data_IF_963896423393
#
_entry.id   IF_963896423393
#
_cell.length_a   1.000
_cell.length_b   1.000
_cell.length_c   1.000
_cell.angle_alpha   90.00
_cell.angle_beta   90.00
_cell.angle_gamma   90.00
#
_symmetry.space_group_name_H-M   'P 1'
#
loop_
_entity.id
_entity.type
_entity.pdbx_description
1 polymer ?
#
# COMPACT_ATOMS: atom_id res chain seq x y z
N UNK A 1 5.37 53.80 20.89
CA UNK A 1 4.50 52.90 20.75
C UNK A 1 4.55 51.51 20.22
N UNK A 2 6.09 50.65 20.48
CA UNK A 2 6.11 49.67 19.72
C UNK A 2 6.66 48.46 20.21
N UNK A 3 7.46 48.68 21.65
CA UNK A 3 8.35 47.64 22.10
C UNK A 3 7.23 46.70 23.21
N UNK A 4 6.25 47.49 23.30
CA UNK A 4 5.31 46.32 24.23
C UNK A 4 4.36 45.46 23.88
N UNK A 5 4.12 45.27 22.31
CA UNK A 5 3.36 44.56 21.43
C UNK A 5 4.05 43.26 21.12
N UNK A 6 5.73 43.44 21.67
CA UNK A 6 6.72 42.18 20.84
C UNK A 6 6.59 41.35 21.98
N UNK A 7 5.90 41.54 22.91
CA UNK A 7 6.52 40.65 24.19
C UNK A 7 5.22 39.64 24.34
N UNK A 8 3.78 39.89 23.76
CA UNK A 8 2.79 39.49 23.97
C UNK A 8 2.49 38.11 22.84
N UNK A 9 3.35 38.35 21.64
CA UNK A 9 3.42 37.52 20.56
C UNK A 9 4.52 36.27 21.07
N UNK A 10 5.16 36.72 21.78
CA UNK A 10 6.19 35.25 22.50
C UNK A 10 5.52 34.70 23.58
N UNK A 11 4.51 35.13 24.32
CA UNK A 11 3.91 34.00 25.34
C UNK A 11 2.97 33.47 24.75
N UNK A 12 2.47 33.36 23.71
CA UNK A 12 1.26 32.57 23.32
C UNK A 12 1.97 31.18 22.83
N UNK A 13 3.22 30.93 22.12
CA UNK A 13 3.91 30.11 21.77
C UNK A 13 4.16 28.85 22.55
N UNK A 14 4.41 29.23 24.49
CA UNK A 14 4.72 27.77 25.59
C UNK A 14 3.41 27.28 26.00
N UNK A 15 2.35 28.10 25.61
CA UNK A 15 0.94 27.18 26.27
C UNK A 15 0.45 25.63 25.31
N UNK A 16 1.31 26.01 23.72
CA UNK A 16 0.99 24.75 23.37
C UNK A 16 1.15 23.37 23.27
N UNK A 17 1.93 23.24 24.06
CA UNK A 17 2.63 22.01 24.23
C UNK A 17 2.32 21.50 25.76
N UNK A 18 1.07 21.40 26.00
CA UNK A 18 0.06 20.49 27.34
C UNK A 18 0.56 19.45 26.27
N UNK A 19 1.47 18.49 26.17
CA UNK A 19 1.15 16.84 25.82
C UNK A 19 -0.36 16.62 26.55
N UNK A 20 -1.16 16.75 25.37
CA UNK A 20 -2.37 15.72 25.41
C UNK A 20 -2.04 14.53 25.73
N UNK A 21 -1.75 13.90 27.14
CA UNK A 21 -1.59 12.53 27.54
C UNK A 21 -2.90 11.85 27.18
N UNK A 22 -3.45 11.35 25.56
CA UNK A 22 -4.57 10.95 25.92
C UNK A 22 -3.53 9.59 25.58
N UNK A 23 -3.11 8.74 27.21
CA UNK A 23 -3.16 7.46 26.83
C UNK A 23 -4.91 6.84 27.17
N UNK A 24 -4.95 7.19 26.45
CA UNK A 24 -6.15 5.73 26.00
C UNK A 24 -5.62 4.25 25.80
N UNK A 25 -4.87 4.19 26.93
CA UNK A 25 -4.45 2.70 27.04
C UNK A 25 -5.05 1.58 26.19
N UNK A 26 -4.37 1.40 25.25
CA UNK A 26 -5.21 -0.27 24.30
C UNK A 26 -5.42 -0.91 25.13
N UNK A 27 -7.00 -1.41 24.98
CA UNK A 27 -7.16 -2.97 25.98
C UNK A 27 -6.43 -3.73 25.80
N UNK A 28 -6.06 -4.43 27.37
CA UNK A 28 -4.82 -5.50 27.21
C UNK A 28 -5.42 -6.78 26.76
N UNK A 29 -6.66 -7.34 26.79
CA UNK A 29 -7.55 -8.49 26.69
C UNK A 29 -9.04 -8.47 26.27
N UNK A 30 -9.60 -9.18 25.62
CA UNK A 30 -10.66 -9.26 24.80
C UNK A 30 -11.59 -9.57 25.62
N UNK A 31 -12.91 -9.42 25.23
CA UNK A 31 -14.17 -9.93 25.94
C UNK A 31 -14.21 -11.22 26.76
N UNK A 32 -13.38 -12.31 26.03
CA UNK A 32 -13.40 -13.61 26.07
C UNK A 32 -11.90 -13.79 27.00
N UNK A 33 -10.75 -12.59 27.74
CA UNK A 33 -9.90 -12.99 28.30
C UNK A 33 -8.93 -13.03 27.45
N UNK A 34 -8.78 -13.36 26.68
CA UNK A 34 -7.81 -14.17 25.68
C UNK A 34 -6.85 -12.27 25.09
N UNK A 35 -5.53 -12.12 25.42
CA UNK A 35 -4.71 -11.45 25.34
C UNK A 35 -4.40 -11.12 23.98
N UNK A 36 -4.62 -9.61 23.80
CA UNK A 36 -4.94 -8.64 22.71
C UNK A 36 -3.55 -8.38 21.97
N UNK A 37 -3.28 -8.50 20.78
CA UNK A 37 -1.89 -8.38 20.10
C UNK A 37 -2.11 -7.21 18.97
N UNK A 38 -1.51 -6.22 18.71
CA UNK A 38 -1.61 -5.08 17.78
C UNK A 38 -0.73 -5.11 16.83
N UNK A 39 0.19 -5.43 17.41
CA UNK A 39 1.10 -5.13 16.24
C UNK A 39 1.83 -6.93 15.78
N UNK A 40 2.38 -6.44 13.95
CA UNK A 40 3.13 -7.57 13.36
C UNK A 40 4.24 -8.61 14.05
N UNK A 41 4.92 -7.68 14.56
CA UNK A 41 6.27 -8.09 15.12
C UNK A 41 6.12 -8.68 16.23
N UNK A 42 5.17 -8.14 17.70
CA UNK A 42 4.49 -8.70 19.00
C UNK A 42 4.08 -9.94 18.77
N UNK A 43 3.23 -10.06 17.74
CA UNK A 43 2.89 -11.68 17.22
C UNK A 43 3.84 -12.56 17.21
N UNK A 44 4.63 -11.79 15.79
CA UNK A 44 5.68 -13.09 15.14
C UNK A 44 6.88 -13.25 16.64
N UNK A 45 7.08 -12.30 17.44
CA UNK A 45 7.99 -13.28 18.69
C UNK A 45 7.06 -13.79 19.47
N UNK A 46 5.69 -13.97 20.13
CA UNK A 46 5.09 -14.49 20.36
C UNK A 46 5.26 -16.02 19.38
N UNK A 47 5.43 -15.75 18.55
CA UNK A 47 4.79 -17.14 17.83
C UNK A 47 6.05 -18.11 17.44
N UNK A 48 7.07 -17.46 17.65
CA UNK A 48 8.46 -18.04 17.60
C UNK A 48 8.60 -18.95 18.97
N UNK A 49 8.09 -18.12 19.96
CA UNK A 49 8.02 -18.62 21.58
C UNK A 49 6.92 -19.99 21.81
N UNK A 50 6.04 -19.67 20.95
CA UNK A 50 4.80 -20.74 21.07
C UNK A 50 3.79 -20.36 19.82
N UNK A 51 4.11 -21.66 19.35
CA UNK A 51 3.16 -22.08 17.93
C UNK A 51 1.88 -22.09 18.35
N UNK A 52 1.42 -22.27 18.90
CA UNK A 52 -0.15 -22.71 19.18
C UNK A 52 -0.62 -21.17 19.78
N UNK A 53 -0.84 -20.34 19.60
CA UNK A 53 -1.17 -18.94 20.28
C UNK A 53 -2.66 -18.40 20.24
N UNK A 54 -3.13 -18.63 21.33
CA UNK A 54 -4.48 -18.11 21.46
C UNK A 54 -4.72 -16.59 21.95
N UNK A 55 -4.96 -16.05 21.07
CA UNK A 55 -4.74 -14.40 21.11
C UNK A 55 -5.62 -13.79 20.52
N UNK A 56 -6.43 -12.76 20.34
CA UNK A 56 -6.79 -11.88 19.46
C UNK A 56 -5.89 -10.74 18.80
N UNK A 57 -5.84 -10.74 17.75
CA UNK A 57 -5.56 -10.00 16.60
C UNK A 57 -6.45 -8.60 16.36
N UNK A 58 -5.77 -7.46 16.60
CA UNK A 58 -6.86 -6.31 15.92
C UNK A 58 -5.57 -5.47 15.22
N UNK A 59 -5.86 -5.49 14.21
CA UNK A 59 -4.72 -4.99 12.97
C UNK A 59 -5.17 -3.65 12.70
N UNK A 60 -4.50 -2.44 13.54
CA UNK A 60 -4.77 -1.43 13.67
C UNK A 60 -4.23 -0.38 12.77
N UNK A 61 -2.81 -1.31 11.86
CA UNK A 61 -2.38 -0.64 10.91
C UNK A 61 -3.23 -0.79 9.24
N UNK A 62 -3.98 -1.94 9.12
CA UNK A 62 -4.94 -2.47 8.28
C UNK A 62 -5.92 -1.62 8.24
N UNK A 63 -6.66 -1.02 9.75
CA UNK A 63 -7.68 -0.62 9.54
C UNK A 63 -7.72 0.91 9.40
N UNK A 64 -6.49 1.52 9.25
CA UNK A 64 -6.03 2.88 9.17
C UNK A 64 -5.40 3.39 7.60
N UNK A 65 -4.69 1.85 6.70
CA UNK A 65 -4.75 1.81 5.78
C UNK A 65 -6.08 2.01 4.80
N UNK A 66 -7.24 1.04 5.19
CA UNK A 66 -8.34 1.43 4.37
C UNK A 66 -9.39 2.39 4.88
N UNK A 67 -9.28 2.84 5.78
CA UNK A 67 -9.69 4.52 6.19
C UNK A 67 -9.32 5.52 5.39
N UNK A 68 -7.67 5.57 5.18
CA UNK A 68 -7.10 5.93 4.05
C UNK A 68 -7.26 6.04 3.11
N UNK A 69 -7.30 4.67 2.34
CA UNK A 69 -7.47 4.53 0.85
C UNK A 69 -9.18 4.65 1.01
N UNK A 70 -10.21 4.63 1.24
CA UNK A 70 -11.48 5.47 1.15
C UNK A 70 -11.61 7.27 1.03
N UNK A 71 -10.74 7.49 1.69
CA UNK A 71 -10.99 9.05 1.67
C UNK A 71 -9.87 9.75 0.51
N UNK A 72 -8.71 8.87 0.30
CA UNK A 72 -8.34 8.93 -1.16
C UNK A 72 -8.65 8.73 -2.37
N UNK A 73 -9.20 7.55 -2.09
CA UNK A 73 -10.52 7.01 -3.39
C UNK A 73 -11.89 8.34 -3.80
N UNK A 74 -12.81 8.88 -2.28
CA UNK A 74 -13.12 9.63 -2.67
C UNK A 74 -12.75 11.35 -3.14
N UNK A 75 -11.34 11.28 -3.13
CA UNK A 75 -10.79 12.42 -3.66
C UNK A 75 -10.58 12.30 -5.06
N UNK A 76 -10.95 11.36 -5.48
CA UNK A 76 -10.64 10.90 -6.73
C UNK A 76 -8.84 10.20 -7.22
N UNK A 77 -8.26 10.16 -5.78
CA UNK A 77 -7.05 9.75 -6.06
C UNK A 77 -7.01 8.18 -6.22
N UNK A 78 -5.91 7.87 -7.32
CA UNK A 78 -6.25 6.24 -7.86
C UNK A 78 -4.32 5.86 -7.46
N UNK A 79 -4.16 4.94 -7.01
CA UNK A 79 -2.81 4.37 -7.02
C UNK A 79 -2.76 3.03 -7.12
N UNK A 80 -1.20 2.82 -8.60
CA UNK A 80 -1.50 1.21 -8.68
C UNK A 80 -0.13 1.17 -8.40
N UNK A 81 -0.39 -0.60 -7.51
CA UNK A 81 1.20 -1.15 -6.73
C UNK A 81 1.71 -2.10 -7.72
N UNK A 82 2.14 -2.20 -7.81
CA UNK A 82 2.91 -3.26 -8.75
C UNK A 82 4.68 -3.33 -8.82
N UNK A 83 4.97 -4.23 -9.63
CA UNK A 83 6.70 -4.61 -9.79
C UNK A 83 6.61 -5.60 -11.19
N UNK A 84 7.14 -4.77 -11.94
CA UNK A 84 7.85 -5.44 -13.21
C UNK A 84 8.52 -4.61 -14.05
N UNK A 85 9.59 -5.21 -13.31
CA UNK A 85 11.03 -4.32 -13.88
C UNK A 85 11.05 -3.66 -15.17
N UNK A 86 10.96 -4.32 -16.17
CA UNK A 86 11.02 -4.16 -17.94
C UNK A 86 9.82 -3.41 -18.22
N UNK A 87 8.31 -3.97 -17.67
CA UNK A 87 6.84 -3.02 -18.24
C UNK A 87 6.95 -1.73 -17.59
N UNK A 88 7.42 -1.69 -16.19
CA UNK A 88 6.73 -0.61 -15.11
C UNK A 88 6.93 0.78 -15.35
N UNK A 89 8.17 0.95 -15.93
CA UNK A 89 7.86 2.27 -16.41
C UNK A 89 6.90 2.74 -17.84
N UNK A 90 6.84 1.93 -19.00
CA UNK A 90 5.88 1.80 -19.99
C UNK A 90 4.38 2.02 -18.95
N UNK A 91 3.94 0.90 -18.55
CA UNK A 91 2.76 0.70 -17.49
C UNK A 91 2.54 2.12 -16.76
N UNK A 92 3.57 2.64 -16.12
CA UNK A 92 3.44 4.07 -15.29
C UNK A 92 2.88 5.04 -16.17
N UNK A 93 3.55 5.35 -17.22
CA UNK A 93 3.32 6.22 -18.87
C UNK A 93 1.65 6.14 -18.90
N UNK A 94 1.21 4.95 -19.61
CA UNK A 94 -0.28 4.21 -19.89
C UNK A 94 -0.84 5.00 -18.49
N UNK A 95 -1.00 4.38 -17.27
CA UNK A 95 -2.04 4.56 -16.32
C UNK A 95 -1.92 6.21 -16.01
N UNK A 96 -0.90 7.16 -16.09
CA UNK A 96 -0.77 8.46 -15.57
C UNK A 96 -1.76 9.16 -16.84
N UNK A 97 -2.16 8.60 -18.09
CA UNK A 97 -3.08 9.01 -19.38
C UNK A 97 -4.70 9.16 -18.32
N UNK A 98 -4.62 7.74 -17.54
CA UNK A 98 -5.93 7.36 -16.61
C UNK A 98 -5.86 8.12 -15.35
N UNK A 99 -4.66 9.44 -14.94
CA UNK A 99 -4.85 9.86 -13.73
C UNK A 99 -4.70 8.73 -12.81
N UNK A 100 -3.90 7.63 -13.07
CA UNK A 100 -3.44 6.69 -11.95
C UNK A 100 -2.13 6.57 -11.75
N UNK A 101 -1.50 7.43 -10.31
CA UNK A 101 -0.36 7.30 -9.60
C UNK A 101 0.19 5.91 -9.49
N UNK A 102 1.52 5.68 -9.97
CA UNK A 102 2.27 4.53 -9.78
C UNK A 102 2.69 4.40 -8.55
N UNK A 103 3.13 3.01 -7.86
CA UNK A 103 4.13 2.90 -7.30
C UNK A 103 5.03 1.29 -7.10
N UNK A 104 6.23 1.55 -6.96
CA UNK A 104 6.61 0.36 -7.29
C UNK A 104 6.18 -0.83 -5.63
N UNK A 105 6.01 -2.14 -5.74
CA UNK A 105 5.89 -2.42 -4.71
C UNK A 105 5.97 -4.07 -5.12
N UNK A 106 7.23 -4.93 -4.22
CA UNK A 106 7.50 -5.80 -4.37
C UNK A 106 6.57 -6.75 -2.84
N UNK A 107 5.27 -7.63 -3.40
CA UNK A 107 4.67 -7.99 -2.18
C UNK A 107 5.34 -9.27 -1.87
N UNK A 108 5.38 -9.41 0.08
CA UNK A 108 5.95 -10.48 0.21
C UNK A 108 4.67 -11.66 0.07
N UNK A 109 5.59 -12.69 -0.03
CA UNK A 109 4.65 -14.32 -0.42
C UNK A 109 4.16 -15.04 0.85
N UNK A 110 4.37 -14.46 1.99
CA UNK A 110 3.76 -14.71 3.55
C UNK A 110 3.08 -14.01 4.31
N UNK A 111 2.10 -14.11 4.81
CA UNK A 111 1.25 -13.65 5.79
C UNK A 111 1.23 -14.60 7.41
N UNK A 112 1.44 -13.31 8.19
CA UNK A 112 2.07 -13.42 9.19
C UNK A 112 0.61 -12.80 10.54
N UNK A 113 0.03 -14.54 10.54
CA UNK A 113 -1.00 -14.47 11.57
C UNK A 113 -2.18 -13.80 11.35
N UNK A 114 -3.20 -13.56 11.79
CA UNK A 114 -4.19 -12.59 11.74
C UNK A 114 -3.92 -11.00 11.45
N UNK A 115 -2.78 -10.35 10.75
CA UNK A 115 -2.54 -9.59 9.99
C UNK A 115 -2.44 -9.02 8.71
N UNK A 116 -2.97 -8.45 8.03
CA UNK A 116 -3.41 -8.03 6.75
C UNK A 116 -2.50 -7.34 6.06
N UNK A 117 -1.83 -7.78 5.32
CA UNK A 117 -0.34 -6.83 4.45
C UNK A 117 -1.39 -6.41 3.46
N UNK A 118 -0.88 -4.56 2.96
CA UNK A 118 -1.31 -4.25 2.08
C UNK A 118 -2.42 -3.99 1.44
N UNK A 119 -3.60 -3.68 2.89
CA UNK A 119 -4.86 -3.06 2.97
C UNK A 119 -5.00 -2.13 1.82
N UNK A 120 -3.88 -0.96 1.93
CA UNK A 120 -4.55 0.50 1.31
C UNK A 120 -4.11 -0.09 -0.05
N UNK A 121 -3.05 -0.88 -0.64
CA UNK A 121 -2.98 -1.13 -1.63
C UNK A 121 -4.07 -2.13 -2.33
N UNK A 122 -4.93 -3.02 -1.72
CA UNK A 122 -5.65 -4.30 -2.61
C UNK A 122 -7.21 -3.02 -2.65
N UNK A 123 -7.82 -2.28 -1.48
CA UNK A 123 -8.49 -1.10 -1.19
C UNK A 123 -8.45 -0.17 -3.14
N UNK A 124 -7.17 -0.04 -3.28
CA UNK A 124 -6.67 0.96 -4.54
C UNK A 124 -7.22 0.03 -5.71
N UNK A 125 -6.25 -0.67 -5.45
CA UNK A 125 -6.86 -2.06 -7.11
C UNK A 125 -8.05 -2.54 -6.74
N UNK A 126 -8.40 -2.80 -5.87
CA UNK A 126 -10.28 -2.51 -6.18
C UNK A 126 -10.84 -1.78 -6.85
N UNK A 127 -10.52 -0.34 -6.44
CA UNK A 127 -11.17 0.49 -6.66
C UNK A 127 -11.04 0.86 -8.24
N UNK A 128 -9.83 0.57 -8.94
CA UNK A 128 -9.36 0.61 -10.06
C UNK A 128 -10.05 -0.74 -10.69
N UNK A 129 -10.15 -1.55 -10.29
CA UNK A 129 -10.84 -2.79 -11.28
C UNK A 129 -12.72 -2.20 -10.85
N UNK A 130 -12.84 -1.31 -9.98
CA UNK A 130 -14.28 -1.35 -10.23
C UNK A 130 -14.52 -0.23 -11.03
N UNK A 131 -13.42 0.95 -11.33
CA UNK A 131 -14.17 2.20 -12.23
C UNK A 131 -13.72 1.98 -13.45
N UNK A 132 -12.84 0.99 -13.95
CA UNK A 132 -12.12 0.88 -15.32
C UNK A 132 -12.64 -0.64 -15.92
N UNK A 133 -12.66 -1.67 -14.86
CA UNK A 133 -12.73 -3.33 -15.21
C UNK A 133 -11.77 -4.07 -14.63
N UNK A 134 -11.87 -5.55 -14.73
CA UNK A 134 -11.07 -6.52 -13.95
C UNK A 134 -10.30 -6.93 -14.70
N UNK A 135 -10.25 -6.24 -15.53
CA UNK A 135 -9.12 -6.43 -16.79
C UNK A 135 -8.43 -5.69 -17.12
N UNK A 136 -8.42 -4.39 -16.64
CA UNK A 136 -7.63 -3.20 -16.49
C UNK A 136 -6.33 -3.48 -16.63
N UNK A 137 -5.91 -3.25 -15.60
CA UNK A 137 -4.11 -3.82 -15.40
C UNK A 137 -3.93 -4.48 -16.51
N UNK A 138 -4.15 -5.95 -16.55
CA UNK A 138 -3.64 -6.90 -17.48
C UNK A 138 -3.32 -6.77 -18.69
N UNK A 139 -4.40 -5.60 -18.97
CA UNK A 139 -4.61 -4.98 -20.75
C UNK A 139 -3.28 -3.99 -20.76
N UNK A 140 -2.96 -3.65 -19.73
CA UNK A 140 -1.88 -2.13 -19.81
C UNK A 140 -0.82 -2.65 -19.64
N UNK A 141 -0.96 -3.55 -18.55
CA UNK A 141 0.80 -4.77 -18.66
C UNK A 141 1.02 -5.13 -20.62
N UNK A 142 0.31 -6.35 -20.86
CA UNK A 142 -0.17 -6.30 -22.43
C UNK A 142 0.32 -5.63 -23.48
N UNK A 143 0.03 -4.44 -23.11
CA UNK A 143 0.76 -3.21 -24.16
C UNK A 143 1.88 -2.85 -23.79
N UNK A 144 2.05 -2.57 -22.24
CA UNK A 144 3.85 -2.42 -22.11
C UNK A 144 4.55 -3.62 -22.49
N UNK A 145 4.26 -4.93 -22.14
CA UNK A 145 4.95 -6.02 -22.49
C UNK A 145 5.35 -5.89 -24.04
N UNK A 146 4.46 -5.34 -25.10
CA UNK A 146 4.35 -5.22 -26.28
C UNK A 146 5.60 -4.40 -27.13
N UNK A 147 5.07 -2.91 -26.14
CA UNK A 147 6.08 -1.85 -26.60
C UNK A 147 7.68 -1.96 -25.78
N UNK A 148 7.66 -3.06 -24.95
CA UNK A 148 9.28 -2.90 -24.23
C UNK A 148 9.87 -4.00 -25.47
N UNK A 149 8.77 -4.98 -26.13
CA UNK A 149 9.50 -5.95 -26.94
C UNK A 149 10.08 -5.15 -28.17
N UNK A 150 9.29 -4.53 -28.50
CA UNK A 150 9.51 -3.99 -30.19
C UNK A 150 10.39 -2.83 -29.59
N UNK A 151 10.61 -2.33 -28.65
CA UNK A 151 11.85 -1.13 -28.74
C UNK A 151 12.45 -1.95 -28.10
N UNK A 152 13.25 -3.00 -27.92
CA UNK A 152 14.43 -4.11 -27.47
C UNK A 152 14.58 -5.28 -28.07
N UNK A 153 14.38 -5.51 -29.48
CA UNK A 153 13.88 -6.80 -30.28
C UNK A 153 15.25 -8.02 -29.89
N UNK A 154 16.43 -7.62 -29.71
CA UNK A 154 17.82 -8.06 -28.87
C UNK A 154 17.75 -8.88 -27.36
N UNK A 155 16.88 -8.39 -26.34
CA UNK A 155 16.45 -8.85 -25.31
C UNK A 155 15.65 -9.61 -25.21
N UNK A 156 16.67 -11.02 -24.39
CA UNK A 156 15.65 -12.24 -24.48
C UNK A 156 14.36 -11.75 -23.38
N UNK A 157 13.29 -12.41 -24.29
CA UNK A 157 12.01 -12.47 -23.27
C UNK A 157 11.23 -13.82 -23.44
N UNK A 158 11.28 -14.31 -22.58
CA UNK A 158 10.76 -15.98 -22.09
C UNK A 158 10.00 -15.14 -20.77
N UNK A 159 8.03 -16.01 -21.41
CA UNK A 159 6.92 -15.86 -20.56
C UNK A 159 7.18 -17.53 -20.29
N UNK A 160 6.50 -18.24 -19.18
CA UNK A 160 5.96 -19.63 -19.24
C UNK A 160 6.82 -20.43 -20.18
N UNK A 161 8.35 -20.19 -20.45
CA UNK A 161 9.03 -21.02 -21.09
C UNK A 161 8.76 -20.52 -22.53
N UNK A 162 7.59 -19.72 -23.06
CA UNK A 162 8.02 -19.45 -24.25
C UNK A 162 8.19 -17.81 -24.88
N UNK A 163 9.47 -17.38 -25.81
CA UNK A 163 9.41 -16.51 -26.35
C UNK A 163 8.47 -15.74 -26.95
N UNK A 164 8.39 -14.58 -26.26
CA UNK A 164 7.37 -13.71 -26.90
C UNK A 164 7.78 -12.80 -27.72
N UNK A 165 8.75 -12.86 -28.19
CA UNK A 165 9.51 -12.12 -29.90
C UNK A 165 8.65 -12.82 -30.79
N UNK A 166 9.01 -13.81 -30.60
CA UNK A 166 8.71 -14.14 -32.26
C UNK A 166 7.31 -14.06 -32.55
N UNK A 167 6.50 -14.26 -31.50
CA UNK A 167 4.88 -13.99 -31.83
C UNK A 167 4.82 -12.54 -32.53
N UNK A 168 5.72 -11.57 -31.48
CA UNK A 168 5.33 -10.03 -31.28
C UNK A 168 6.17 -9.46 -33.06
N UNK A 169 6.93 -9.70 -33.02
CA UNK A 169 8.20 -9.48 -34.20
C UNK A 169 7.50 -10.26 -35.65
N UNK A 170 6.69 -11.26 -36.01
CA UNK A 170 6.07 -11.68 -36.72
C UNK A 170 4.76 -10.76 -36.99
N UNK A 171 3.95 -10.18 -36.48
CA UNK A 171 2.99 -9.50 -35.98
C UNK A 171 2.94 -8.37 -37.23
#
# INVERSE_FOLDING_TARGET
MSKILSIFIVSVIVISCVEKSESNSLAKFDKNGKRIVYSEEVYSKMWIENKDLDVTVIDTFCINQKSRALRDTKNGKLVYFGFHPREFPKMTEILSQFGIETKEHLRRCIRIGGFEPYCYQDEMDREIRRKYGENFIDSIFKVAQKEFILENPNVEYIEDGIDLRKRILEE
#
